data_IF_931963269431
#
_entry.id   IF_931963269431
#
_cell.length_a   1.000
_cell.length_b   1.000
_cell.length_c   1.000
_cell.angle_alpha   90.00
_cell.angle_beta   90.00
_cell.angle_gamma   90.00
#
_symmetry.space_group_name_H-M   'P 1'
#
loop_
_entity.id
_entity.type
_entity.pdbx_description
1 polymer ?
#
# COMPACT_ATOMS: atom_id res chain seq x y z
N UNK A 1 -10.20 54.38 -23.13
CA UNK A 1 -9.24 53.22 -23.93
C UNK A 1 -8.77 52.41 -23.29
N UNK A 2 -9.06 50.96 -23.29
CA UNK A 2 -8.79 50.07 -23.13
C UNK A 2 -9.63 49.04 -21.49
N UNK A 3 -10.74 48.84 -21.33
CA UNK A 3 -10.01 47.08 -22.33
C UNK A 3 -9.61 46.17 -21.82
N UNK A 4 -10.57 44.61 -21.49
CA UNK A 4 -9.91 43.45 -21.05
C UNK A 4 -10.46 42.95 -20.06
N UNK A 5 -11.68 42.18 -20.15
CA UNK A 5 -12.33 41.22 -19.14
C UNK A 5 -11.27 39.58 -19.18
N UNK A 6 -11.86 39.16 -18.94
CA UNK A 6 -12.10 37.33 -18.86
C UNK A 6 -10.96 36.96 -17.29
N UNK A 7 -11.65 36.09 -16.49
CA UNK A 7 -12.44 35.04 -16.62
C UNK A 7 -12.52 34.15 -15.33
N UNK A 8 -13.33 33.53 -14.65
CA UNK A 8 -12.70 32.79 -13.78
C UNK A 8 -12.17 31.63 -14.42
N UNK A 9 -11.51 30.48 -13.27
CA UNK A 9 -11.13 29.42 -13.44
C UNK A 9 -11.11 29.14 -11.66
N UNK A 10 -11.74 28.37 -11.87
CA UNK A 10 -11.64 27.02 -10.73
C UNK A 10 -10.91 26.45 -10.21
N UNK A 11 -10.60 25.88 -9.27
CA UNK A 11 -10.51 24.82 -8.36
C UNK A 11 -8.84 24.34 -8.34
N UNK A 12 -8.42 24.29 -7.48
CA UNK A 12 -7.85 22.84 -6.98
C UNK A 12 -7.41 22.99 -5.21
N UNK A 13 -8.35 22.69 -4.53
CA UNK A 13 -7.15 22.40 -3.18
C UNK A 13 -6.25 20.95 -3.93
N UNK A 14 -5.18 21.62 -3.43
CA UNK A 14 -3.59 20.59 -3.72
C UNK A 14 -3.76 20.07 -2.10
N UNK A 15 -3.51 18.48 -2.21
CA UNK A 15 -3.25 17.94 -0.54
C UNK A 15 -2.57 18.33 0.20
N UNK A 16 -3.22 18.68 1.49
CA UNK A 16 -2.23 19.21 2.20
C UNK A 16 -0.87 18.49 3.08
N UNK A 17 0.13 18.50 2.59
CA UNK A 17 1.18 18.23 3.03
C UNK A 17 1.26 18.76 4.15
N UNK A 18 1.30 18.30 5.26
CA UNK A 18 1.24 18.99 6.98
C UNK A 18 2.93 18.55 6.64
N UNK A 19 3.01 19.80 7.56
CA UNK A 19 4.75 19.55 8.30
C UNK A 19 5.36 18.57 8.99
N UNK A 20 3.96 17.38 9.35
CA UNK A 20 4.56 16.52 10.25
C UNK A 20 5.26 15.14 9.98
N UNK A 21 5.23 15.12 7.82
CA UNK A 21 5.26 13.94 7.78
C UNK A 21 4.53 12.98 7.88
N UNK A 22 5.23 11.76 7.21
CA UNK A 22 4.01 10.87 6.60
C UNK A 22 4.01 9.48 7.89
N UNK A 23 3.08 9.40 8.42
CA UNK A 23 2.25 7.87 9.27
C UNK A 23 1.82 7.09 8.76
N UNK A 24 2.52 5.85 9.20
CA UNK A 24 1.46 4.68 8.97
C UNK A 24 0.47 4.48 10.49
N UNK A 25 -0.69 4.01 10.40
CA UNK A 25 -1.72 4.03 11.31
C UNK A 25 -2.47 2.81 11.65
N UNK A 26 -2.77 2.36 12.65
CA UNK A 26 -4.00 1.27 12.64
C UNK A 26 -5.10 1.68 13.71
N UNK A 27 -6.08 1.43 13.53
CA UNK A 27 -7.63 1.34 14.33
C UNK A 27 -8.07 0.11 13.56
N UNK A 28 -9.06 -0.08 14.93
CA UNK A 28 -10.18 -1.61 14.82
C UNK A 28 -11.27 -0.92 14.03
N UNK A 29 -11.59 -1.62 13.66
CA UNK A 29 -12.86 -1.79 12.36
C UNK A 29 -13.73 -0.18 12.34
N UNK A 30 -13.72 -0.34 13.71
CA UNK A 30 -14.63 0.55 14.37
C UNK A 30 -14.18 1.98 14.32
N UNK A 31 -13.47 2.36 13.82
CA UNK A 31 -12.32 3.56 13.91
C UNK A 31 -11.81 3.80 15.14
N UNK A 32 -11.83 2.74 16.36
CA UNK A 32 -11.36 3.44 17.45
C UNK A 32 -9.94 3.12 17.69
N UNK A 33 -9.54 3.04 18.82
CA UNK A 33 -8.31 2.72 19.53
C UNK A 33 -6.94 2.94 18.55
N UNK A 34 -7.43 4.22 17.56
CA UNK A 34 -6.07 4.43 16.51
C UNK A 34 -4.86 4.74 17.32
N UNK A 35 -3.80 4.04 16.34
CA UNK A 35 -2.46 3.96 16.84
C UNK A 35 -1.04 4.61 15.87
N UNK A 36 -0.01 4.92 16.10
CA UNK A 36 0.62 5.02 14.95
C UNK A 36 1.81 3.73 14.93
N UNK A 37 2.00 3.14 13.73
CA UNK A 37 2.77 1.81 13.47
C UNK A 37 3.98 2.79 12.90
N UNK A 38 3.93 3.33 12.08
CA UNK A 38 5.18 3.70 11.27
C UNK A 38 5.25 5.24 11.41
N UNK A 39 6.37 5.87 12.18
CA UNK A 39 6.55 7.23 11.36
C UNK A 39 7.63 7.36 10.63
N UNK A 40 6.86 7.85 9.32
CA UNK A 40 7.66 7.24 8.37
C UNK A 40 9.22 8.80 7.93
N UNK A 41 10.38 8.78 7.41
CA UNK A 41 10.73 9.72 7.16
C UNK A 41 10.27 10.96 5.78
N UNK A 42 10.81 12.48 6.63
CA UNK A 42 10.11 13.59 6.05
C UNK A 42 10.02 13.08 4.74
N UNK A 43 8.86 13.65 3.93
CA UNK A 43 8.78 13.69 2.53
C UNK A 43 9.07 12.22 1.90
N UNK A 44 8.58 11.02 2.91
CA UNK A 44 8.31 9.99 2.57
C UNK A 44 6.66 9.91 1.76
N UNK A 45 6.08 9.27 0.53
CA UNK A 45 5.10 9.68 -0.50
C UNK A 45 4.18 8.01 0.02
N UNK A 46 3.73 7.72 0.94
CA UNK A 46 3.14 6.09 0.97
C UNK A 46 1.66 6.42 -0.19
N UNK A 47 1.99 5.32 -1.31
CA UNK A 47 1.10 5.12 -2.25
C UNK A 47 0.20 3.62 -2.39
N UNK A 48 0.51 2.74 -1.53
CA UNK A 48 0.06 1.26 -0.90
C UNK A 48 0.13 0.96 0.08
N UNK A 49 -0.39 0.11 0.62
CA UNK A 49 -0.29 -0.97 1.75
C UNK A 49 -0.71 -2.06 1.61
N UNK A 50 0.13 -3.56 2.06
CA UNK A 50 0.02 -4.81 2.41
C UNK A 50 0.00 -5.28 3.43
N UNK A 51 -1.00 -5.77 4.17
CA UNK A 51 -1.06 -6.47 5.37
C UNK A 51 -1.15 -8.10 5.21
N UNK A 52 -0.06 -8.86 5.62
CA UNK A 52 0.04 -10.15 5.96
C UNK A 52 -0.21 -10.74 7.18
N UNK A 53 -1.27 -11.32 7.68
CA UNK A 53 -1.99 -11.34 8.94
C UNK A 53 -1.14 -12.43 9.61
N UNK A 54 -1.02 -13.19 8.61
CA UNK A 54 -0.35 -14.69 9.08
C UNK A 54 1.23 -14.41 9.50
N UNK A 55 1.43 -14.25 8.86
CA UNK A 55 3.51 -13.61 9.14
C UNK A 55 3.74 -12.53 9.90
N UNK A 56 2.27 -11.74 10.26
CA UNK A 56 2.41 -10.52 11.20
C UNK A 56 3.57 -9.90 10.46
N UNK A 57 3.21 -9.21 9.21
CA UNK A 57 3.62 -8.27 8.77
C UNK A 57 3.02 -7.20 8.35
N UNK A 58 3.58 -6.10 7.71
CA UNK A 58 3.25 -4.96 6.56
C UNK A 58 4.16 -4.54 5.54
N UNK A 59 3.70 -4.21 4.68
CA UNK A 59 4.55 -3.55 3.42
C UNK A 59 3.86 -2.59 3.15
N UNK A 60 4.53 -1.64 2.32
CA UNK A 60 4.48 -0.58 1.60
C UNK A 60 4.93 -0.08 0.46
N UNK A 61 4.79 1.01 0.06
CA UNK A 61 5.48 1.71 -1.74
C UNK A 61 5.25 3.26 -1.44
N UNK A 62 6.71 3.14 -1.44
CA UNK A 62 7.14 4.76 -1.33
C UNK A 62 7.61 5.33 -2.31
N UNK A 63 6.45 5.87 -3.23
CA UNK A 63 6.81 5.80 -4.74
C UNK A 63 8.04 7.27 -5.13
N UNK A 64 8.10 8.38 -4.22
CA UNK A 64 9.24 9.25 -4.42
C UNK A 64 10.26 8.61 -4.34
N UNK A 65 10.43 7.33 -3.44
CA UNK A 65 11.92 7.03 -3.36
C UNK A 65 12.35 5.63 -4.09
N UNK A 66 11.23 5.35 -4.82
CA UNK A 66 11.44 4.18 -5.91
C UNK A 66 11.70 2.91 -4.67
N UNK A 67 10.65 2.70 -3.63
CA UNK A 67 11.16 1.40 -2.72
C UNK A 67 9.95 1.09 -2.01
N UNK A 68 10.11 -0.17 -2.09
CA UNK A 68 8.83 -1.22 -1.41
C UNK A 68 9.96 -1.85 -0.01
N UNK A 69 8.86 -0.88 1.05
CA UNK A 69 9.20 -1.74 2.34
C UNK A 69 8.36 -2.56 2.91
N UNK A 70 8.74 -2.66 4.41
CA UNK A 70 7.99 -3.58 5.00
C UNK A 70 8.63 -3.63 6.79
N UNK A 71 7.70 -4.12 7.56
CA UNK A 71 7.96 -4.41 9.26
C UNK A 71 7.25 -4.90 9.53
N UNK A 72 7.49 -5.37 10.76
CA UNK A 72 6.38 -6.43 11.15
C UNK A 72 5.07 -5.43 12.27
N UNK A 73 3.79 -6.10 11.92
CA UNK A 73 3.14 -5.17 12.51
C UNK A 73 2.44 -4.28 13.71
N UNK A 74 3.67 -4.50 14.17
CA UNK A 74 3.82 -3.59 15.51
C UNK A 74 4.61 -2.53 15.01
N UNK A 75 5.22 -2.09 13.54
CA UNK A 75 5.88 -0.93 12.99
C UNK A 75 7.70 -1.53 13.39
N UNK A 76 7.60 -2.41 13.91
CA UNK A 76 8.94 -2.91 14.27
C UNK A 76 10.11 -3.36 13.43
N UNK A 77 11.60 -3.47 13.12
CA UNK A 77 12.22 -3.78 11.56
C UNK A 77 11.35 -4.07 10.90
N UNK A 78 12.09 -2.24 10.52
CA UNK A 78 11.40 -1.65 8.96
C UNK A 78 13.03 -1.81 8.17
N UNK A 79 12.43 -2.26 6.79
CA UNK A 79 13.39 -2.87 6.15
C UNK A 79 13.01 -2.64 4.50
N UNK A 80 14.01 -2.43 3.62
CA UNK A 80 13.52 -2.53 1.96
C UNK A 80 13.83 -3.95 1.83
N UNK A 81 12.33 -4.33 0.95
CA UNK A 81 12.17 -5.34 0.37
C UNK A 81 12.88 -5.37 -1.15
N UNK A 82 13.54 -6.44 -2.08
CA UNK A 82 14.73 -6.20 -2.58
C UNK A 82 15.97 -6.16 -2.36
N UNK A 83 16.95 -6.13 -3.08
CA UNK A 83 18.22 -6.26 -3.33
C UNK A 83 18.19 -3.97 -3.08
N UNK A 84 19.29 -3.57 -2.76
CA UNK A 84 19.39 -2.29 -2.07
C UNK A 84 19.61 -1.83 -3.51
N UNK A 85 19.85 -2.44 -4.29
CA UNK A 85 20.05 -1.53 -5.83
C UNK A 85 18.90 -1.70 -6.72
N UNK A 86 18.36 -2.51 -6.47
CA UNK A 86 16.57 -2.38 -7.16
C UNK A 86 15.50 -1.58 -6.63
N UNK A 87 15.28 -0.83 -7.93
CA UNK A 87 14.76 0.36 -7.39
C UNK A 87 13.67 0.29 -8.37
N UNK A 88 12.39 0.15 -8.10
CA UNK A 88 10.89 0.32 -8.69
C UNK A 88 10.87 1.41 -9.02
N UNK A 89 10.79 1.95 -10.27
CA UNK A 89 10.13 2.97 -10.55
C UNK A 89 8.78 3.24 -10.59
N UNK A 90 8.62 4.42 -9.08
CA UNK A 90 7.63 4.89 -8.77
C UNK A 90 6.29 4.14 -8.53
N UNK A 91 6.68 2.80 -7.48
CA UNK A 91 5.79 2.25 -7.23
C UNK A 91 4.29 2.58 -6.63
N UNK A 92 3.66 1.92 -6.83
CA UNK A 92 2.09 2.55 -6.52
C UNK A 92 1.37 1.74 -5.75
N UNK A 93 0.65 1.07 -6.18
CA UNK A 93 -0.34 -0.47 -5.28
C UNK A 93 0.50 -1.51 -5.01
N UNK A 94 0.58 -2.49 -4.12
CA UNK A 94 1.06 -3.31 -3.77
C UNK A 94 -0.14 -4.12 -3.08
N UNK A 95 0.03 -5.63 -3.07
CA UNK A 95 -0.90 -6.52 -2.47
C UNK A 95 -0.03 -7.95 -2.02
N UNK A 96 -0.28 -8.50 -1.39
CA UNK A 96 0.26 -10.18 -0.67
C UNK A 96 -0.26 -11.49 -1.14
N UNK A 97 -0.12 -12.11 -1.51
CA UNK A 97 -0.41 -13.45 -1.85
C UNK A 97 0.13 -14.42 -1.63
N UNK A 98 -0.04 -14.97 -0.60
CA UNK A 98 1.20 -16.00 -0.02
C UNK A 98 2.46 -15.44 0.23
N UNK A 99 3.37 -15.93 -0.14
CA UNK A 99 4.84 -15.39 -0.15
C UNK A 99 5.42 -14.60 -1.46
N UNK A 100 4.48 -14.12 -1.63
CA UNK A 100 4.66 -13.09 -3.28
C UNK A 100 4.19 -11.86 -2.75
N UNK A 101 5.00 -10.71 -2.81
CA UNK A 101 4.07 -9.27 -3.14
C UNK A 101 3.77 -9.06 -4.19
N UNK A 102 3.14 -8.13 -5.03
CA UNK A 102 3.18 -7.81 -5.96
C UNK A 102 3.05 -6.35 -6.67
N UNK A 103 3.43 -5.95 -7.38
CA UNK A 103 3.74 -4.00 -6.93
C UNK A 103 3.50 -3.80 -8.87
N UNK A 104 2.38 -2.68 -9.03
CA UNK A 104 2.70 -2.10 -10.08
C UNK A 104 3.74 -1.32 -10.44
N UNK A 105 4.45 -0.62 -11.01
CA UNK A 105 5.53 0.46 -11.09
C UNK A 105 5.07 1.38 -12.12
N UNK A 106 4.35 2.42 -12.19
CA UNK A 106 3.83 3.14 -13.20
C UNK A 106 4.79 3.97 -13.99
N UNK A 107 6.04 4.22 -13.65
CA UNK A 107 6.74 4.52 -14.68
C UNK A 107 7.47 3.85 -15.58
N UNK A 108 7.69 2.63 -14.62
CA UNK A 108 8.65 1.39 -15.32
C UNK A 108 7.14 0.91 -16.08
N UNK A 109 6.30 1.18 -16.18
CA UNK A 109 4.78 0.29 -16.91
C UNK A 109 4.97 -1.08 -16.86
N UNK A 110 4.98 -1.63 -15.90
CA UNK A 110 4.85 -3.19 -15.57
C UNK A 110 4.01 -3.44 -14.48
N UNK A 111 4.33 -4.73 -13.88
CA UNK A 111 3.56 -5.04 -13.04
C UNK A 111 5.08 -6.24 -12.18
N UNK A 112 5.25 -5.83 -11.24
CA UNK A 112 6.37 -7.02 -10.64
C UNK A 112 6.00 -7.86 -9.24
N UNK A 113 6.28 -8.69 -9.39
CA UNK A 113 6.52 -9.85 -8.76
C UNK A 113 7.67 -9.83 -7.42
N UNK A 114 7.79 -9.77 -5.88
CA UNK A 114 8.59 -9.63 -5.39
C UNK A 114 8.66 -10.75 -3.95
N UNK A 115 9.50 -12.14 -4.13
CA UNK A 115 9.74 -13.13 -3.11
C UNK A 115 9.45 -12.22 -1.44
N UNK A 116 9.17 -12.82 -0.65
CA UNK A 116 8.88 -12.00 0.76
C UNK A 116 10.03 -12.99 1.59
N UNK A 117 10.47 -14.19 0.67
CA UNK A 117 11.44 -15.21 1.32
C UNK A 117 12.83 -14.36 1.31
N UNK A 118 13.34 -14.21 2.33
CA UNK A 118 14.71 -13.41 2.87
C UNK A 118 16.34 -14.61 2.74
N UNK A 119 15.97 -15.87 2.23
CA UNK A 119 16.86 -16.75 2.78
C UNK A 119 17.76 -17.16 1.47
N UNK A 120 19.28 -16.57 2.55
CA UNK A 120 20.44 -16.69 2.10
C UNK A 120 20.99 -16.30 0.44
N UNK A 121 19.70 -15.69 -0.48
CA UNK A 121 19.71 -15.61 -1.86
C UNK A 121 19.11 -14.61 -1.96
N UNK A 122 19.48 -14.23 -3.13
CA UNK A 122 19.10 -12.57 -3.48
C UNK A 122 17.47 -12.93 -3.23
N UNK A 123 16.47 -11.42 -3.25
CA UNK A 123 15.16 -11.74 -3.27
C UNK A 123 14.75 -11.57 -5.13
N UNK A 124 13.72 -12.58 -5.25
CA UNK A 124 13.55 -12.48 -6.47
C UNK A 124 12.96 -11.17 -7.32
N UNK A 125 13.06 -10.62 -8.17
CA UNK A 125 12.26 -10.19 -8.62
C UNK A 125 11.98 -10.27 -10.02
N UNK A 126 10.64 -10.26 -10.20
CA UNK A 126 10.28 -11.11 -11.78
C UNK A 126 9.22 -9.71 -12.29
N UNK A 127 9.18 -9.09 -13.35
CA UNK A 127 8.68 -8.88 -14.29
C UNK A 127 7.10 -9.62 -15.13
N UNK A 128 6.14 -9.94 -14.08
CA UNK A 128 4.82 -10.46 -14.62
C UNK A 128 4.43 -10.48 -15.77
N UNK A 129 4.20 -8.72 -16.02
CA UNK A 129 3.84 -8.03 -17.16
C UNK A 129 4.58 -6.98 -17.29
N UNK A 130 4.64 -6.26 -18.60
CA UNK A 130 5.12 -4.83 -19.21
C UNK A 130 4.05 -4.47 -20.47
N UNK A 131 4.59 -2.57 -20.43
CA UNK A 131 3.93 -2.02 -21.55
C UNK A 131 2.35 -1.62 -20.83
N UNK A 132 2.03 -1.56 -19.64
CA UNK A 132 1.12 -1.20 -19.19
C UNK A 132 0.81 0.45 -18.10
N UNK A 133 -0.10 0.95 -18.91
CA UNK A 133 -0.17 2.32 -18.61
C UNK A 133 -0.79 2.49 -17.80
N UNK A 134 -1.20 3.12 -16.85
CA UNK A 134 -2.25 3.96 -15.82
C UNK A 134 -2.69 2.56 -14.58
N UNK A 135 -2.63 1.81 -14.50
CA UNK A 135 -3.00 0.90 -13.48
C UNK A 135 -2.65 1.49 -12.15
N UNK A 136 -3.94 2.31 -11.59
CA UNK A 136 -3.97 2.39 -9.55
C UNK A 136 -3.57 1.58 -8.93
N UNK A 137 -4.90 0.27 -8.81
CA UNK A 137 -4.92 -0.58 -7.86
C UNK A 137 -4.68 -1.73 -8.86
N UNK A 138 -4.27 -2.93 -7.73
CA UNK A 138 -3.68 -4.37 -7.58
C UNK A 138 -3.69 -4.48 -6.64
N UNK A 139 -4.70 -6.16 -6.55
CA UNK A 139 -5.20 -6.66 -5.58
C UNK A 139 -4.79 -8.35 -6.22
N UNK A 140 -4.05 -8.92 -5.36
CA UNK A 140 -4.03 -10.54 -5.81
C UNK A 140 -5.02 -11.44 -4.60
N UNK A 141 -5.67 -12.29 -5.62
CA UNK A 141 -7.02 -12.63 -4.93
C UNK A 141 -6.46 -14.71 -5.16
N UNK A 142 -6.33 -15.44 -4.22
CA UNK A 142 -6.65 -16.39 -3.90
C UNK A 142 -7.93 -17.32 -4.70
N UNK A 143 -8.32 -17.81 -5.41
CA UNK A 143 -9.23 -18.62 -6.17
C UNK A 143 -9.79 -19.71 -5.41
N UNK A 144 -8.48 -20.70 -4.18
CA UNK A 144 -8.86 -21.44 -3.66
C UNK A 144 -9.21 -21.02 -1.97
N UNK A 145 -9.21 -19.94 -2.05
CA UNK A 145 -9.36 -19.29 -0.72
C UNK A 145 -11.29 -19.42 -0.16
N UNK A 146 -11.56 -20.60 0.72
CA UNK A 146 -12.67 -20.74 1.26
C UNK A 146 -12.56 -19.25 2.03
N UNK A 147 -13.81 -18.28 2.00
CA UNK A 147 -14.28 -17.96 3.05
C UNK A 147 -15.08 -18.33 3.83
N UNK A 148 -14.78 -18.62 5.18
CA UNK A 148 -15.42 -19.42 5.99
C UNK A 148 -16.86 -18.63 6.22
N UNK A 149 -18.32 -19.43 5.39
CA UNK A 149 -19.42 -18.94 5.87
C UNK A 149 -19.97 -18.88 6.70
N UNK A 150 -19.60 -18.43 8.17
CA UNK A 150 -19.53 -18.71 9.33
C UNK A 150 -18.90 -17.54 10.15
N UNK A 151 -18.43 -16.19 9.50
CA UNK A 151 -18.41 -14.84 10.58
C UNK A 151 -19.74 -14.81 11.56
N UNK A 152 -18.99 -13.64 12.89
CA UNK A 152 -19.66 -14.02 14.11
C UNK A 152 -20.62 -12.87 13.16
N UNK A 153 -20.68 -12.03 12.71
CA UNK A 153 -21.30 -11.01 12.12
C UNK A 153 -22.64 -11.82 10.94
N UNK A 154 -22.57 -12.96 10.37
CA UNK A 154 -23.24 -13.81 9.68
C UNK A 154 -24.35 -13.87 11.03
N UNK A 155 -24.38 -14.11 12.21
CA UNK A 155 -25.30 -14.73 13.11
C UNK A 155 -25.98 -13.79 13.84
N UNK A 156 -25.58 -12.30 13.69
CA UNK A 156 -25.92 -11.17 14.23
C UNK A 156 -27.11 -10.69 14.08
N UNK A 157 -27.82 -9.80 14.50
CA UNK A 157 -28.76 -9.28 14.19
C UNK A 157 -28.46 -7.15 14.37
N UNK A 158 -27.76 -7.03 13.53
CA UNK A 158 -27.17 -5.30 13.72
C UNK A 158 -28.35 -4.43 13.34
N UNK A 159 -28.58 -3.60 13.34
CA UNK A 159 -28.94 -2.57 12.54
C UNK A 159 -28.81 -1.08 12.39
N UNK A 160 -27.19 -1.44 11.92
CA UNK A 160 -26.33 -1.03 10.60
C UNK A 160 -25.57 -1.38 10.29
N UNK A 161 -24.49 -1.20 10.97
CA UNK A 161 -23.41 -2.26 10.67
C UNK A 161 -22.48 -3.32 11.99
N UNK A 162 -22.17 -4.06 11.70
CA UNK A 162 -21.40 -5.14 12.17
C UNK A 162 -19.72 -5.13 12.11
N UNK A 163 -19.41 -5.02 13.01
CA UNK A 163 -17.58 -5.03 12.84
C UNK A 163 -17.04 -6.15 14.18
N UNK A 164 -15.99 -6.94 13.34
CA UNK A 164 -15.35 -7.89 14.93
C UNK A 164 -14.38 -7.23 15.41
N UNK A 165 -14.50 -7.72 16.76
CA UNK A 165 -13.52 -6.98 17.73
C UNK A 165 -12.52 -7.80 17.70
#
# INVERSE_FOLDING_TARGET
MGGGGLGGQYSRMIPGFGDEGTLIERCDLTGENRTTVVKLARGAHVYGIAVDPLNHRLYWTEGNYSAVKGAFLNGTNEFVIGQASLRIPQPHAISILDKQLFCNSLAGRAIMRISTNHTNGSPSLGVIDSSIYGPIGLVAVSLHALVPNNSACAKMKCSHLCFLR
#
